data_IF_773686762285
#
_entry.id   IF_773686762285
#
_cell.length_a   1.000
_cell.length_b   1.000
_cell.length_c   1.000
_cell.angle_alpha   90.00
_cell.angle_beta   90.00
_cell.angle_gamma   90.00
#
_symmetry.space_group_name_H-M   'P 1'
#
loop_
_entity.id
_entity.type
_entity.pdbx_description
1 polymer ?
#
# COMPACT_ATOMS: atom_id res chain seq x y z
N UNK A 1 -4.98 -37.25 -13.32
CA UNK A 1 -5.74 -38.22 -14.27
C UNK A 1 -7.22 -37.51 -13.90
N UNK A 2 -7.59 -38.15 -13.14
CA UNK A 2 -9.41 -37.89 -12.76
C UNK A 2 -10.16 -36.14 -13.39
N UNK A 3 -9.68 -35.69 -13.51
CA UNK A 3 -9.79 -33.92 -13.78
C UNK A 3 -9.54 -34.19 -15.43
N UNK A 4 -8.91 -34.82 -15.62
CA UNK A 4 -8.68 -34.69 -17.24
C UNK A 4 -9.93 -35.93 -17.90
N UNK A 5 -9.94 -37.14 -17.31
CA UNK A 5 -11.39 -37.68 -17.86
C UNK A 5 -12.56 -36.76 -17.77
N UNK A 6 -12.90 -36.19 -16.37
CA UNK A 6 -14.42 -35.13 -16.74
C UNK A 6 -14.10 -34.60 -17.61
N UNK A 7 -12.99 -33.29 -18.43
CA UNK A 7 -12.72 -32.42 -19.17
C UNK A 7 -13.13 -33.33 -20.41
N UNK A 8 -12.84 -34.63 -21.14
CA UNK A 8 -12.65 -35.28 -21.89
C UNK A 8 -14.34 -35.90 -21.74
N UNK A 9 -15.36 -36.33 -21.09
CA UNK A 9 -16.40 -36.57 -21.05
C UNK A 9 -17.34 -35.05 -21.15
N UNK A 10 -16.97 -33.85 -21.91
CA UNK A 10 -17.90 -32.45 -21.31
C UNK A 10 -17.95 -32.15 -20.02
N UNK A 11 -17.59 -32.87 -18.77
CA UNK A 11 -17.86 -32.61 -17.75
C UNK A 11 -17.36 -31.14 -17.14
N UNK A 12 -17.67 -30.06 -16.77
CA UNK A 12 -17.43 -29.03 -16.40
C UNK A 12 -16.70 -29.68 -14.60
N UNK A 13 -14.87 -29.24 -14.58
CA UNK A 13 -14.60 -29.53 -13.63
C UNK A 13 -13.60 -28.41 -13.69
N UNK A 14 -12.49 -28.16 -12.03
CA UNK A 14 -12.08 -27.15 -12.30
C UNK A 14 -10.71 -28.14 -10.74
N UNK A 15 -9.70 -27.31 -10.79
CA UNK A 15 -8.68 -27.64 -9.95
C UNK A 15 -8.67 -27.08 -8.71
N UNK A 16 -9.03 -27.73 -7.81
CA UNK A 16 -9.14 -27.15 -5.84
C UNK A 16 -7.65 -27.57 -5.72
N UNK A 17 -6.82 -26.52 -5.24
CA UNK A 17 -5.60 -26.49 -4.80
C UNK A 17 -5.58 -25.48 -3.35
N UNK A 18 -4.86 -26.47 -1.83
CA UNK A 18 -4.75 -25.24 -0.58
C UNK A 18 -3.29 -25.15 -0.93
N UNK A 19 -3.20 -23.79 -0.85
CA UNK A 19 -1.53 -22.91 -0.54
C UNK A 19 -1.91 -22.56 0.88
N UNK A 20 -0.19 -22.92 1.19
CA UNK A 20 0.11 -22.66 2.97
C UNK A 20 1.58 -21.71 2.13
N UNK A 21 1.93 -20.76 3.31
CA UNK A 21 2.77 -19.78 3.58
C UNK A 21 4.26 -21.37 3.42
N UNK A 22 5.11 -21.14 2.83
CA UNK A 22 6.62 -21.19 3.26
C UNK A 22 7.14 -20.56 4.19
N UNK A 23 7.25 -20.65 5.49
CA UNK A 23 8.09 -19.54 6.60
C UNK A 23 9.31 -19.66 5.84
N UNK A 24 9.79 -18.13 5.53
CA UNK A 24 10.60 -17.50 5.58
C UNK A 24 11.55 -18.00 6.86
N UNK A 25 12.69 -18.67 6.78
CA UNK A 25 13.40 -18.59 8.11
C UNK A 25 14.36 -17.20 8.04
N UNK A 26 14.00 -16.24 9.07
CA UNK A 26 14.60 -15.27 9.02
C UNK A 26 15.33 -15.54 10.21
N UNK A 27 16.63 -16.11 10.28
CA UNK A 27 18.03 -16.51 10.67
C UNK A 27 17.73 -15.83 12.06
N UNK A 28 17.70 -15.56 12.91
CA UNK A 28 17.71 -15.08 14.24
C UNK A 28 18.93 -15.44 14.86
N UNK A 29 19.78 -14.71 14.67
CA UNK A 29 21.57 -14.92 14.32
C UNK A 29 21.44 -14.22 16.72
N UNK A 30 21.43 -15.99 17.09
CA UNK A 30 21.43 -15.22 18.69
C UNK A 30 21.48 -16.91 19.43
N UNK A 31 22.69 -17.28 19.13
CA UNK A 31 23.52 -18.31 20.14
C UNK A 31 25.04 -18.51 20.45
N UNK A 32 25.23 -18.04 21.46
CA UNK A 32 26.81 -17.96 21.73
C UNK A 32 27.88 -18.94 21.31
N UNK A 33 29.69 -18.65 21.02
CA UNK A 33 30.36 -19.58 20.66
C UNK A 33 31.19 -19.03 20.99
N UNK A 34 32.22 -19.65 22.47
CA UNK A 34 33.94 -18.98 22.87
C UNK A 34 34.32 -18.20 21.84
N UNK A 35 34.97 -16.91 22.53
CA UNK A 35 35.75 -16.12 22.17
C UNK A 35 37.57 -17.25 22.74
N UNK A 36 38.46 -17.37 22.67
CA UNK A 36 39.65 -17.17 22.65
C UNK A 36 40.78 -16.77 21.79
N UNK A 37 41.81 -16.61 22.13
CA UNK A 37 42.96 -16.39 21.37
C UNK A 37 43.43 -15.53 19.96
N UNK A 38 44.02 -13.95 20.40
CA UNK A 38 45.75 -13.90 20.01
C UNK A 38 45.51 -13.75 18.21
N UNK A 39 45.47 -12.37 17.58
CA UNK A 39 46.13 -11.49 17.23
C UNK A 39 47.12 -11.94 15.76
N UNK A 40 47.91 -11.52 14.93
CA UNK A 40 48.30 -10.19 14.39
C UNK A 40 48.11 -9.49 13.38
N UNK A 41 48.12 -7.90 13.09
CA UNK A 41 49.04 -7.39 12.29
C UNK A 41 48.49 -7.08 10.75
N UNK A 42 48.11 -5.57 10.33
CA UNK A 42 48.41 -5.49 9.06
C UNK A 42 48.16 -3.41 8.79
N UNK A 43 49.29 -3.12 8.88
CA UNK A 43 49.12 -1.50 8.39
C UNK A 43 49.00 -1.36 7.29
N UNK A 44 48.55 -0.37 6.56
CA UNK A 44 49.00 1.02 6.81
C UNK A 44 47.83 2.13 6.48
N UNK A 45 47.75 3.10 7.21
CA UNK A 45 47.43 4.63 6.57
C UNK A 45 47.84 5.72 6.55
N UNK A 46 48.28 6.79 5.52
CA UNK A 46 48.50 8.13 6.16
C UNK A 46 48.79 8.81 4.27
N UNK A 47 48.91 9.87 4.26
CA UNK A 47 48.33 11.10 5.28
C UNK A 47 47.89 12.30 3.75
N UNK A 48 47.72 13.68 4.75
CA UNK A 48 48.37 14.64 5.03
C UNK A 48 46.98 15.49 4.92
N UNK A 49 47.44 16.14 6.09
CA UNK A 49 47.05 18.28 6.32
C UNK A 49 45.42 18.40 6.10
N UNK A 50 45.06 20.04 5.93
CA UNK A 50 45.32 20.26 7.27
C UNK A 50 43.89 21.12 7.62
N UNK A 51 43.87 21.96 8.88
CA UNK A 51 44.38 23.13 9.79
C UNK A 51 43.84 22.31 11.47
N UNK A 52 44.42 23.73 12.45
CA UNK A 52 42.87 23.43 13.68
C UNK A 52 43.32 24.80 14.11
N UNK A 53 42.59 24.85 15.38
CA UNK A 53 42.50 25.68 16.48
C UNK A 53 42.13 25.03 17.50
N UNK A 54 42.73 25.76 18.56
CA UNK A 54 42.38 24.97 19.90
C UNK A 54 41.26 26.17 20.54
N UNK A 55 40.98 25.77 21.69
CA UNK A 55 40.73 25.52 23.21
C UNK A 55 39.77 25.23 24.46
N UNK A 56 40.61 24.61 25.39
CA UNK A 56 39.35 24.57 26.92
C UNK A 56 39.71 25.65 27.55
N UNK A 57 39.41 26.09 28.98
CA UNK A 57 39.89 24.72 30.01
C UNK A 57 38.69 24.25 30.22
N UNK A 58 38.60 22.98 31.75
CA UNK A 58 37.58 22.68 32.41
C UNK A 58 37.77 23.70 33.68
N UNK A 59 36.21 23.04 34.61
CA UNK A 59 36.31 23.11 36.19
C UNK A 59 35.19 22.40 36.33
N UNK A 60 35.91 21.58 37.21
CA UNK A 60 34.97 20.34 38.30
C UNK A 60 34.80 21.27 39.62
N UNK A 61 33.64 21.04 40.35
CA UNK A 61 33.67 21.50 41.98
C UNK A 61 32.21 20.68 41.98
N UNK A 62 32.68 19.35 42.88
CA UNK A 62 31.81 19.11 43.70
C UNK A 62 30.67 19.96 44.73
N UNK A 63 29.37 19.85 45.25
CA UNK A 63 29.00 19.57 46.44
C UNK A 63 27.36 19.65 46.61
N UNK A 64 26.94 18.61 46.67
CA UNK A 64 25.51 18.66 48.33
C UNK A 64 24.94 19.68 48.76
N UNK A 65 23.85 18.90 49.00
CA UNK A 65 22.92 19.69 50.06
C UNK A 65 21.07 19.47 49.44
N UNK A 66 20.55 18.76 50.16
CA UNK A 66 18.86 18.60 50.62
C UNK A 66 18.39 19.85 50.35
N UNK A 67 17.20 19.09 49.87
CA UNK A 67 15.94 18.84 50.77
C UNK A 67 14.62 18.28 50.68
N UNK A 68 13.78 17.97 51.43
CA UNK A 68 12.87 16.84 51.64
C UNK A 68 11.80 17.59 51.94
N UNK A 69 10.31 17.08 51.39
CA UNK A 69 9.11 16.80 52.10
C UNK A 69 8.22 15.89 51.71
N UNK A 70 8.22 15.14 53.07
CA UNK A 70 7.39 14.01 53.47
C UNK A 70 5.99 14.59 53.69
N UNK A 71 5.09 14.05 54.06
CA UNK A 71 3.81 14.05 54.23
C UNK A 71 2.86 12.97 54.51
N UNK A 72 3.05 12.06 55.76
CA UNK A 72 2.26 10.69 56.34
C UNK A 72 0.91 11.41 57.03
N UNK A 73 0.33 10.04 57.29
CA UNK A 73 -0.50 9.35 58.32
C UNK A 73 -1.49 8.62 58.26
N UNK A 74 -2.37 7.80 58.65
CA UNK A 74 -1.36 6.78 59.91
C UNK A 74 -2.85 5.90 60.08
N UNK A 75 -2.10 4.81 60.35
CA UNK A 75 -3.12 3.63 60.73
C UNK A 75 -2.76 2.29 61.20
N UNK A 76 -2.23 2.16 62.58
CA UNK A 76 -2.00 0.78 62.95
C UNK A 76 -2.73 -0.68 63.10
N UNK A 77 -2.53 -1.82 62.66
CA UNK A 77 -2.26 -2.63 63.51
C UNK A 77 -1.24 -3.68 63.75
N UNK A 78 -0.34 -4.01 64.13
CA UNK A 78 -0.16 -5.64 64.80
C UNK A 78 0.10 -7.08 64.28
N UNK A 79 1.51 -7.06 63.61
CA UNK A 79 2.24 -8.45 64.48
C UNK A 79 1.53 -9.68 63.98
N UNK A 80 2.40 -10.46 63.44
CA UNK A 80 2.85 -11.71 64.05
C UNK A 80 3.46 -12.33 62.56
N UNK A 81 4.71 -13.29 63.19
CA UNK A 81 5.90 -13.97 61.82
C UNK A 81 5.48 -15.53 62.08
N UNK A 82 5.25 -16.19 61.40
CA UNK A 82 5.28 -17.83 61.37
C UNK A 82 5.69 -18.17 59.62
N UNK A 83 6.97 -18.69 59.25
CA UNK A 83 6.89 -19.73 58.26
C UNK A 83 5.82 -20.78 58.19
N UNK A 84 6.00 -20.66 56.93
CA UNK A 84 4.90 -21.96 56.68
C UNK A 84 4.98 -22.44 55.49
N UNK A 85 5.44 -24.42 55.40
CA UNK A 85 5.75 -25.00 54.66
C UNK A 85 4.77 -25.69 53.18
N UNK A 86 4.92 -25.80 52.14
CA UNK A 86 5.10 -26.08 51.13
C UNK A 86 3.75 -27.63 51.82
N UNK A 87 2.57 -27.84 50.82
CA UNK A 87 2.07 -28.83 51.03
C UNK A 87 0.64 -28.94 49.61
N UNK A 88 1.13 -30.12 48.87
CA UNK A 88 0.39 -30.19 47.70
C UNK A 88 -1.34 -30.51 47.73
N UNK A 89 -2.00 -29.85 46.75
CA UNK A 89 -3.73 -30.41 47.09
C UNK A 89 -4.05 -30.75 45.86
N UNK A 90 -4.59 -32.01 45.42
CA UNK A 90 -4.74 -31.97 44.26
C UNK A 90 -6.24 -31.17 43.43
N UNK A 91 -6.23 -30.62 42.43
CA UNK A 91 -7.54 -30.31 42.10
C UNK A 91 -8.27 -31.70 41.41
N UNK A 92 -9.79 -31.69 41.64
CA UNK A 92 -10.77 -32.67 41.36
C UNK A 92 -11.03 -32.44 39.92
N UNK A 93 -11.72 -34.22 39.46
CA UNK A 93 -11.86 -33.68 38.06
C UNK A 93 -12.90 -33.53 37.18
N UNK A 94 -13.03 -32.47 36.43
CA UNK A 94 -14.31 -31.95 35.70
C UNK A 94 -14.52 -33.22 34.97
N UNK A 95 -16.64 -33.57 34.61
CA UNK A 95 -17.03 -34.18 34.18
C UNK A 95 -16.80 -34.20 32.80
N UNK A 96 -16.32 -35.31 31.73
CA UNK A 96 -16.86 -35.56 30.63
C UNK A 96 -17.99 -35.32 29.81
N UNK A 97 -18.02 -34.31 29.21
CA UNK A 97 -19.43 -33.92 27.85
C UNK A 97 -18.62 -34.41 26.97
N UNK A 98 -18.84 -35.98 26.43
CA UNK A 98 -18.80 -35.98 24.82
C UNK A 98 -19.56 -35.47 24.45
N UNK A 99 -19.05 -34.79 23.16
CA UNK A 99 -19.29 -34.32 21.86
C UNK A 99 -18.32 -34.02 21.56
N UNK A 100 -18.27 -35.81 20.35
CA UNK A 100 -16.86 -36.19 19.52
C UNK A 100 -16.87 -34.50 18.35
N UNK A 101 -15.73 -34.05 18.79
CA UNK A 101 -15.29 -33.13 18.00
C UNK A 101 -14.10 -34.29 16.94
N UNK A 102 -14.63 -34.33 15.99
CA UNK A 102 -13.87 -35.15 14.69
C UNK A 102 -12.75 -34.08 15.04
N UNK A 103 -11.09 -34.83 15.36
CA UNK A 103 -9.96 -33.97 14.78
C UNK A 103 -9.50 -33.68 13.41
N UNK A 104 -9.60 -32.93 13.32
CA UNK A 104 -9.34 -32.36 11.65
C UNK A 104 -7.90 -32.67 11.04
N UNK A 105 -7.92 -33.30 10.20
CA UNK A 105 -6.39 -33.81 9.54
C UNK A 105 -5.51 -32.84 9.50
N UNK A 106 -4.25 -32.83 10.29
CA UNK A 106 -3.59 -32.03 10.53
C UNK A 106 -2.43 -32.01 9.36
N UNK A 107 -1.13 -31.99 9.44
CA UNK A 107 -0.23 -31.67 8.38
C UNK A 107 -0.44 -33.16 7.39
N UNK A 108 -0.94 -34.58 7.57
CA UNK A 108 -1.48 -35.43 6.72
C UNK A 108 -2.69 -35.20 5.55
N UNK A 109 -2.87 -34.08 5.57
CA UNK A 109 -4.64 -33.73 5.11
C UNK A 109 -4.46 -33.27 3.64
N UNK A 110 -5.65 -34.06 2.71
CA UNK A 110 -5.22 -33.26 1.67
C UNK A 110 -5.76 -32.24 0.99
N UNK A 111 -4.47 -31.63 0.23
CA UNK A 111 -4.05 -30.55 -0.55
C UNK A 111 -4.47 -30.03 -1.85
N UNK A 112 -5.13 -31.18 -2.11
CA UNK A 112 -5.54 -31.11 -3.73
C UNK A 112 -7.21 -31.64 -3.83
N UNK A 113 -7.55 -31.41 -4.63
CA UNK A 113 -9.20 -31.99 -4.86
C UNK A 113 -9.42 -31.71 -6.62
N UNK A 114 -10.79 -32.16 -6.84
CA UNK A 114 -11.83 -31.68 -8.40
C UNK A 114 -12.81 -30.87 -7.72
N UNK A 115 -13.25 -30.04 -8.11
CA UNK A 115 -14.60 -29.22 -7.96
C UNK A 115 -15.35 -29.26 -9.30
N UNK A 116 -16.76 -29.95 -9.08
CA UNK A 116 -17.50 -30.53 -10.50
C UNK A 116 -18.58 -29.56 -10.37
N UNK A 117 -18.98 -29.36 -11.64
CA UNK A 117 -19.80 -28.19 -11.69
C UNK A 117 -21.68 -29.68 -11.61
N UNK A 118 -22.44 -29.12 -11.36
CA UNK A 118 -23.71 -29.77 -11.29
C UNK A 118 -24.86 -28.79 -11.52
N UNK A 119 -24.96 -29.03 -13.10
CA UNK A 119 -26.10 -27.70 -13.53
C UNK A 119 -27.36 -27.70 -13.04
N UNK A 120 -28.05 -28.65 -12.60
CA UNK A 120 -29.03 -28.95 -11.81
C UNK A 120 -29.19 -27.81 -10.89
N UNK A 121 -28.33 -28.48 -9.95
CA UNK A 121 -28.15 -27.62 -8.68
C UNK A 121 -27.47 -26.42 -8.63
N UNK A 122 -26.85 -25.80 -10.28
CA UNK A 122 -25.85 -24.55 -10.31
C UNK A 122 -24.67 -24.41 -8.90
N UNK A 123 -24.30 -25.61 -8.48
CA UNK A 123 -23.10 -25.06 -7.44
C UNK A 123 -22.08 -25.99 -8.11
N UNK A 124 -20.90 -26.08 -7.39
CA UNK A 124 -19.55 -26.88 -7.51
C UNK A 124 -19.30 -27.74 -5.85
N UNK A 125 -19.45 -28.52 -6.61
CA UNK A 125 -19.45 -30.25 -5.48
C UNK A 125 -17.66 -30.28 -5.28
N UNK A 126 -17.45 -30.49 -4.33
CA UNK A 126 -15.72 -30.67 -4.01
C UNK A 126 -16.03 -32.52 -4.44
N UNK A 127 -14.67 -32.71 -4.80
CA UNK A 127 -14.54 -34.38 -5.01
C UNK A 127 -12.98 -34.45 -5.12
N UNK A 128 -13.33 -35.67 -3.72
CA UNK A 128 -11.88 -36.02 -3.73
C UNK A 128 -11.37 -37.58 -4.33
N UNK A 129 -10.84 -37.90 -5.30
CA UNK A 129 -10.85 -38.72 -5.96
C UNK A 129 -9.65 -39.49 -5.37
N UNK A 130 -8.51 -39.15 -4.37
CA UNK A 130 -7.70 -40.25 -3.48
C UNK A 130 -8.08 -40.87 -2.53
N UNK A 131 -9.62 -40.52 -2.04
CA UNK A 131 -9.90 -40.90 -0.96
C UNK A 131 -11.58 -41.62 -0.88
N UNK A 132 -12.28 -41.30 -2.63
CA UNK A 132 -13.55 -41.33 -2.84
C UNK A 132 -14.47 -40.68 -1.96
N UNK A 133 -14.54 -39.58 -1.88
CA UNK A 133 -15.00 -38.83 -1.62
C UNK A 133 -15.88 -37.92 -2.50
N UNK A 134 -17.21 -37.32 -2.06
CA UNK A 134 -17.73 -36.99 -3.34
C UNK A 134 -18.88 -35.46 -2.01
N UNK A 135 -18.55 -34.08 -2.20
CA UNK A 135 -19.04 -33.34 -1.31
C UNK A 135 -18.70 -32.91 0.34
N UNK A 136 -18.42 -33.96 0.74
CA UNK A 136 -17.05 -33.74 1.92
C UNK A 136 -15.97 -33.34 1.79
N UNK A 137 -15.82 -31.96 2.63
CA UNK A 137 -14.43 -31.54 2.90
C UNK A 137 -13.60 -31.87 4.02
N UNK A 138 -14.11 -32.73 5.25
CA UNK A 138 -13.21 -33.06 6.09
C UNK A 138 -11.76 -33.18 5.96
N UNK A 139 -11.59 -34.32 4.68
CA UNK A 139 -10.34 -34.83 4.88
C UNK A 139 -9.32 -33.81 4.65
N UNK A 140 -9.64 -32.14 4.25
CA UNK A 140 -8.94 -31.17 3.81
C UNK A 140 -7.83 -30.53 4.86
N UNK A 141 -6.39 -30.36 4.50
CA UNK A 141 -5.50 -30.51 5.67
C UNK A 141 -5.79 -28.67 6.18
N UNK A 142 -5.70 -28.98 7.75
CA UNK A 142 -5.58 -27.50 8.21
C UNK A 142 -4.34 -26.80 8.51
N UNK A 143 -4.21 -25.66 8.96
CA UNK A 143 -5.09 -24.42 8.88
C UNK A 143 -5.39 -24.01 7.51
N UNK A 144 -6.42 -23.91 6.59
CA UNK A 144 -6.60 -23.11 5.19
C UNK A 144 -6.15 -22.05 5.37
N UNK A 145 -5.41 -21.62 4.44
CA UNK A 145 -4.83 -19.67 4.73
C UNK A 145 -5.14 -19.39 3.04
N UNK A 146 -5.30 -20.36 2.16
CA UNK A 146 -5.60 -19.61 0.38
C UNK A 146 -6.07 -20.91 0.03
N UNK A 147 -7.44 -21.25 -0.76
CA UNK A 147 -7.73 -21.52 -1.65
C UNK A 147 -7.69 -20.97 -3.22
N UNK A 148 -7.61 -21.78 -4.17
CA UNK A 148 -7.62 -21.67 -4.69
C UNK A 148 -8.01 -22.87 -6.41
N UNK A 149 -9.52 -22.10 -7.26
CA UNK A 149 -9.63 -23.33 -8.26
C UNK A 149 -9.41 -22.28 -9.51
N UNK A 150 -8.83 -23.57 -10.01
CA UNK A 150 -8.07 -23.06 -11.53
C UNK A 150 -8.82 -23.95 -12.26
N UNK A 151 -9.18 -23.41 -13.53
CA UNK A 151 -9.90 -23.31 -14.62
C UNK A 151 -9.57 -22.94 -15.95
N UNK A 152 -8.96 -23.68 -16.69
CA UNK A 152 -8.96 -22.89 -18.50
C UNK A 152 -7.91 -21.92 -17.79
N UNK A 153 -7.10 -21.91 -17.55
CA UNK A 153 -5.96 -20.47 -17.46
C UNK A 153 -6.67 -19.39 -16.34
N UNK A 154 -7.77 -19.63 -16.00
CA UNK A 154 -8.24 -18.71 -14.86
C UNK A 154 -8.06 -19.25 -13.64
N UNK A 155 -7.97 -18.30 -12.82
CA UNK A 155 -7.45 -18.37 -11.19
C UNK A 155 -8.76 -17.56 -10.35
N UNK A 156 -9.37 -18.32 -9.43
CA UNK A 156 -10.57 -17.56 -8.71
C UNK A 156 -10.04 -18.48 -6.89
N UNK A 157 -9.89 -17.15 -5.88
CA UNK A 157 -9.73 -17.69 -4.67
C UNK A 157 -11.42 -18.23 -3.86
N UNK A 158 -10.87 -19.32 -3.50
CA UNK A 158 -11.88 -20.19 -2.87
C UNK A 158 -12.18 -20.27 -1.27
N UNK A 159 -11.20 -19.73 -0.66
CA UNK A 159 -10.91 -20.02 0.70
C UNK A 159 -12.11 -19.93 1.51
N UNK A 160 -12.83 -18.57 1.43
CA UNK A 160 -14.04 -18.43 2.07
C UNK A 160 -15.27 -19.57 2.03
N UNK A 161 -14.64 -20.51 0.81
CA UNK A 161 -16.09 -21.81 0.81
C UNK A 161 -15.85 -22.97 1.49
N UNK A 162 -14.51 -22.54 1.66
CA UNK A 162 -13.94 -23.97 2.31
C UNK A 162 -13.81 -23.85 3.81
N UNK A 163 -13.17 -22.37 4.08
CA UNK A 163 -13.02 -22.61 5.82
C UNK A 163 -14.28 -22.46 6.56
N UNK A 164 -14.28 -23.05 7.44
CA UNK A 164 -15.44 -23.68 8.25
C UNK A 164 -16.06 -21.74 9.11
N UNK A 165 -14.75 -21.20 9.72
CA UNK A 165 -14.80 -19.38 9.86
C UNK A 165 -14.16 -18.55 9.24
N UNK A 166 -14.41 -17.53 9.55
CA UNK A 166 -13.65 -16.34 9.13
C UNK A 166 -12.38 -15.94 9.38
N UNK A 167 -11.72 -16.39 8.33
CA UNK A 167 -10.06 -16.23 9.13
C UNK A 167 -9.12 -14.85 9.11
N UNK A 168 -8.66 -15.10 10.31
CA UNK A 168 -7.62 -13.72 11.20
C UNK A 168 -6.79 -13.46 9.57
N UNK A 169 -6.97 -12.51 9.07
CA UNK A 169 -6.24 -11.31 8.09
C UNK A 169 -4.64 -11.45 8.51
N UNK A 170 -3.93 -11.98 9.97
CA UNK A 170 -2.61 -11.65 10.27
C UNK A 170 -2.07 -12.75 9.99
N UNK A 171 -2.44 -14.19 8.92
CA UNK A 171 -2.15 -15.14 8.54
C UNK A 171 -2.08 -15.08 7.01
N UNK A 172 -2.45 -14.12 6.55
CA UNK A 172 -2.26 -13.71 4.92
C UNK A 172 -1.62 -12.28 4.76
N UNK A 173 -1.35 -12.50 3.08
CA UNK A 173 -0.41 -11.23 2.47
C UNK A 173 -1.49 -10.34 2.66
N UNK A 174 -1.20 -8.96 2.15
CA UNK A 174 -1.55 -7.88 2.11
C UNK A 174 -2.78 -7.89 1.02
N UNK A 175 -4.06 -7.73 1.07
CA UNK A 175 -4.90 -7.84 0.38
C UNK A 175 -5.26 -7.31 -0.81
N UNK A 176 -4.75 -5.82 -1.08
CA UNK A 176 -4.66 -5.14 -2.52
C UNK A 176 -3.16 -6.02 -3.07
N UNK A 177 -2.44 -6.43 -2.36
CA UNK A 177 -1.34 -7.09 -3.48
C UNK A 177 -1.75 -8.59 -3.96
N UNK A 178 -2.27 -9.29 -2.85
CA UNK A 178 -3.44 -10.44 -3.20
C UNK A 178 -4.11 -10.43 -4.64
N UNK A 179 -4.94 -9.32 -4.22
CA UNK A 179 -5.61 -9.05 -5.59
C UNK A 179 -4.93 -9.04 -7.00
N UNK A 180 -3.88 -7.43 -6.65
CA UNK A 180 -3.49 -7.76 -7.97
C UNK A 180 -2.42 -8.52 -8.25
N UNK A 181 -2.37 -9.74 -8.05
CA UNK A 181 -1.13 -10.54 -8.23
C UNK A 181 -2.89 -11.74 -8.84
N UNK A 182 -3.61 -12.03 -8.40
CA UNK A 182 -4.60 -12.46 -8.85
C UNK A 182 -5.18 -12.01 -10.68
N UNK A 183 -5.56 -10.82 -10.59
CA UNK A 183 -6.03 -9.95 -11.71
C UNK A 183 -5.63 -10.55 -12.66
N UNK A 184 -4.57 -10.41 -13.32
CA UNK A 184 -3.88 -10.90 -14.64
C UNK A 184 -4.61 -12.54 -14.81
N UNK A 185 -5.26 -13.43 -13.94
CA UNK A 185 -5.46 -14.63 -14.26
C UNK A 185 -7.16 -14.47 -14.03
N UNK A 186 -8.37 -13.15 -13.99
CA UNK A 186 -9.11 -13.16 -13.53
C UNK A 186 -10.15 -12.84 -14.46
N UNK A 187 -11.28 -13.52 -14.72
CA UNK A 187 -11.84 -13.72 -16.07
C UNK A 187 -12.75 -12.83 -16.14
N UNK A 188 -13.16 -12.06 -16.88
CA UNK A 188 -14.61 -10.94 -16.85
C UNK A 188 -15.78 -12.08 -16.10
N UNK A 189 -16.45 -11.55 -14.71
CA UNK A 189 -17.69 -12.00 -14.39
C UNK A 189 -18.72 -12.84 -15.13
N UNK A 190 -18.54 -14.35 -15.20
CA UNK A 190 -19.76 -14.67 -15.64
C UNK A 190 -20.88 -14.82 -14.68
N UNK A 191 -22.18 -15.55 -14.95
CA UNK A 191 -23.42 -14.95 -14.03
C UNK A 191 -23.44 -16.12 -13.48
N UNK A 192 -22.54 -17.50 -13.89
CA UNK A 192 -22.20 -18.62 -12.67
C UNK A 192 -21.56 -17.95 -11.58
N UNK A 193 -20.58 -17.12 -11.66
CA UNK A 193 -19.62 -16.26 -11.02
C UNK A 193 -20.34 -15.55 -9.82
N UNK A 194 -21.15 -14.81 -10.39
CA UNK A 194 -22.19 -14.00 -9.49
C UNK A 194 -23.17 -14.91 -8.81
N UNK A 195 -23.70 -16.34 -9.30
CA UNK A 195 -24.46 -17.03 -8.44
C UNK A 195 -23.63 -17.49 -7.20
N UNK A 196 -22.34 -18.30 -7.80
CA UNK A 196 -21.37 -18.76 -6.69
C UNK A 196 -20.96 -17.42 -5.77
N UNK A 197 -21.04 -16.04 -5.83
CA UNK A 197 -20.26 -15.30 -4.75
C UNK A 197 -21.94 -15.20 -3.90
N UNK A 198 -23.19 -14.92 -4.84
CA UNK A 198 -24.37 -14.99 -4.37
C UNK A 198 -24.60 -16.44 -3.05
N UNK A 199 -24.57 -17.00 -3.68
CA UNK A 199 -24.51 -18.45 -2.31
C UNK A 199 -23.62 -18.29 -1.43
N UNK A 200 -22.06 -18.13 -1.32
CA UNK A 200 -21.35 -17.44 -1.00
C UNK A 200 -21.89 -16.80 0.26
N UNK A 201 -22.16 -15.35 0.04
CA UNK A 201 -23.08 -14.78 0.73
C UNK A 201 -24.30 -15.24 1.73
N UNK A 202 -24.99 -16.12 0.92
CA UNK A 202 -26.33 -16.36 1.69
C UNK A 202 -25.79 -17.69 2.60
N UNK A 203 -24.55 -17.83 2.98
CA UNK A 203 -23.87 -19.11 3.48
C UNK A 203 -23.18 -18.10 4.83
N UNK A 204 -22.57 -17.39 4.58
CA UNK A 204 -21.78 -16.25 5.84
C UNK A 204 -22.81 -15.64 6.42
N UNK A 205 -24.37 -15.10 5.91
CA UNK A 205 -25.22 -15.09 6.83
C UNK A 205 -26.42 -15.74 7.24
N UNK A 206 -26.52 -17.09 7.15
CA UNK A 206 -26.92 -18.11 7.44
C UNK A 206 -26.00 -18.46 8.74
N UNK A 207 -24.84 -18.37 8.83
CA UNK A 207 -24.41 -18.65 10.04
C UNK A 207 -24.07 -18.20 10.91
N UNK A 208 -24.09 -18.34 12.57
CA UNK A 208 -24.40 -18.67 13.70
C UNK A 208 -23.72 -16.92 13.99
N UNK A 209 -24.23 -15.81 14.72
CA UNK A 209 -23.06 -14.77 14.91
C UNK A 209 -22.09 -15.42 15.78
N UNK A 210 -20.99 -15.10 15.92
CA UNK A 210 -19.53 -15.25 16.24
C UNK A 210 -19.57 -14.99 17.93
N UNK A 211 -19.62 -15.86 19.03
CA UNK A 211 -19.82 -15.70 20.36
C UNK A 211 -18.44 -14.91 20.89
N UNK A 212 -17.34 -15.03 19.83
CA UNK A 212 -15.95 -14.65 20.28
C UNK A 212 -15.55 -12.86 19.48
N UNK A 213 -15.45 -12.01 20.80
CA UNK A 213 -15.03 -10.79 19.92
C UNK A 213 -13.57 -10.35 19.21
N UNK A 214 -13.11 -11.49 19.20
CA UNK A 214 -11.76 -11.68 18.42
C UNK A 214 -12.13 -12.25 17.25
N UNK A 215 -13.19 -13.12 16.71
CA UNK A 215 -13.85 -13.33 15.82
C UNK A 215 -14.64 -12.37 15.06
N UNK A 216 -15.09 -11.50 15.46
CA UNK A 216 -15.99 -10.30 15.15
C UNK A 216 -14.44 -9.09 14.46
N UNK A 217 -13.52 -9.70 14.72
CA UNK A 217 -12.54 -8.35 13.99
C UNK A 217 -11.90 -8.68 12.65
N UNK A 218 -12.55 -7.58 11.99
CA UNK A 218 -12.68 -7.67 10.55
C UNK A 218 -13.46 -9.00 9.66
N UNK A 219 -14.59 -9.52 10.48
CA UNK A 219 -15.75 -10.45 10.04
C UNK A 219 -16.28 -9.76 8.67
N UNK A 220 -16.29 -10.20 7.90
CA UNK A 220 -17.29 -9.70 6.59
C UNK A 220 -18.73 -9.04 6.74
N UNK A 221 -20.16 -9.69 7.33
CA UNK A 221 -20.57 -9.39 8.02
C UNK A 221 -21.38 -8.51 9.18
N UNK A 222 -20.31 -8.54 10.10
CA UNK A 222 -20.43 -8.41 11.32
C UNK A 222 -19.38 -7.35 12.16
N UNK A 223 -19.70 -6.29 12.75
CA UNK A 223 -18.59 -5.37 13.20
C UNK A 223 -19.06 -4.59 14.75
N UNK A 224 -17.98 -4.76 15.45
CA UNK A 224 -18.08 -3.95 16.78
C UNK A 224 -17.84 -2.63 16.88
N UNK A 225 -18.12 -2.03 17.53
CA UNK A 225 -17.90 -0.34 17.41
C UNK A 225 -16.24 -0.08 17.71
N UNK A 226 -15.57 -1.06 18.82
CA UNK A 226 -14.58 -0.97 19.21
C UNK A 226 -13.35 -1.41 17.91
N UNK A 227 -13.76 -1.83 17.00
CA UNK A 227 -12.96 -2.60 15.58
C UNK A 227 -13.24 -1.73 14.80
N UNK A 228 -13.67 -0.67 14.67
CA UNK A 228 -13.75 0.68 13.68
C UNK A 228 -12.28 1.70 13.46
N UNK A 229 -11.89 1.42 12.52
CA UNK A 229 -10.43 2.55 12.45
C UNK A 229 -10.64 3.86 12.28
N UNK A 230 -9.29 4.19 12.74
CA UNK A 230 -9.53 5.71 13.05
C UNK A 230 -10.53 6.79 11.67
N UNK A 231 -10.13 6.48 10.72
CA UNK A 231 -11.23 6.84 9.46
C UNK A 231 -12.23 5.89 8.98
N UNK A 232 -13.05 5.25 9.60
CA UNK A 232 -13.87 4.57 9.57
C UNK A 232 -14.84 4.95 10.32
N UNK A 233 -16.70 5.03 10.57
CA UNK A 233 -17.35 5.08 11.35
C UNK A 233 -18.63 4.25 11.00
N UNK A 234 -19.74 4.23 11.79
CA UNK A 234 -21.12 3.72 11.38
C UNK A 234 -22.00 5.02 10.82
N UNK A 235 -22.42 4.76 9.92
CA UNK A 235 -23.75 5.36 9.04
C UNK A 235 -25.03 4.37 8.25
N UNK A 236 -25.91 4.99 8.97
CA UNK A 236 -26.58 5.86 10.19
C UNK A 236 -25.66 5.66 11.43
N UNK A 237 -25.65 7.09 11.91
CA UNK A 237 -25.50 6.83 13.43
C UNK A 237 -26.11 5.94 14.27
N UNK A 238 -27.41 5.92 14.42
CA UNK A 238 -28.16 5.65 15.00
C UNK A 238 -29.06 4.59 14.46
N UNK A 239 -28.12 3.52 13.46
CA UNK A 239 -27.84 2.04 12.78
C UNK A 239 -28.65 0.69 13.96
N UNK A 240 -29.36 0.38 13.86
CA UNK A 240 -30.15 -0.87 15.06
C UNK A 240 -28.34 -1.50 15.11
N UNK A 241 -28.64 -2.14 16.21
CA UNK A 241 -27.83 -3.51 16.42
C UNK A 241 -28.38 -4.53 16.14
N UNK A 242 -27.61 -5.33 15.51
CA UNK A 242 -28.39 -6.60 14.65
C UNK A 242 -28.60 -8.08 16.54
N UNK A 243 -27.51 -7.28 17.10
CA UNK A 243 -27.72 -8.37 18.49
C UNK A 243 -26.32 -7.95 19.54
N UNK A 244 -25.83 -8.71 20.69
CA UNK A 244 -24.89 -8.44 21.94
C UNK A 244 -24.13 -9.89 22.19
N UNK A 245 -22.60 -9.63 21.94
CA UNK A 245 -21.79 -9.85 22.36
C UNK A 245 -21.28 -9.98 23.09
N UNK A 246 -21.30 -10.75 24.55
CA UNK A 246 -21.16 -10.14 25.89
C UNK A 246 -20.95 -8.91 26.40
N UNK A 247 -22.26 -8.01 25.73
CA UNK A 247 -22.49 -6.89 26.24
C UNK A 247 -22.10 -6.06 25.31
N UNK A 248 -21.57 -6.38 24.09
CA UNK A 248 -21.96 -5.01 23.39
C UNK A 248 -22.13 -5.16 22.00
N UNK A 249 -22.93 -4.11 21.74
CA UNK A 249 -23.76 -3.95 20.35
C UNK A 249 -23.08 -3.89 19.11
N UNK A 250 -23.26 -5.31 18.29
CA UNK A 250 -23.02 -5.91 17.02
C UNK A 250 -23.59 -4.87 16.14
N UNK A 251 -22.69 -4.18 15.34
CA UNK A 251 -23.71 -3.87 14.20
C UNK A 251 -23.25 -4.75 12.45
N UNK A 252 -24.26 -4.13 11.58
CA UNK A 252 -23.56 -4.81 10.02
C UNK A 252 -22.59 -3.92 9.58
N UNK A 253 -21.72 -4.67 9.34
CA UNK A 253 -20.22 -4.24 8.55
C UNK A 253 -20.68 -3.39 7.18
N UNK A 254 -21.98 -3.57 6.21
CA UNK A 254 -22.22 -2.83 5.46
C UNK A 254 -22.30 -1.19 6.06
N UNK A 255 -22.79 -1.33 7.36
CA UNK A 255 -23.12 0.43 7.94
C UNK A 255 -21.34 1.11 7.93
N UNK A 256 -20.56 0.56 8.06
CA UNK A 256 -19.54 0.97 8.17
C UNK A 256 -18.98 1.51 7.06
N UNK A 257 -18.30 3.01 6.77
CA UNK A 257 -18.18 3.87 5.89
C UNK A 257 -16.81 4.50 5.73
N UNK A 258 -15.79 4.30 5.30
CA UNK A 258 -14.17 4.94 4.79
C UNK A 258 -14.87 6.57 5.25
N UNK A 259 -14.29 7.28 6.36
CA UNK A 259 -14.25 8.39 5.96
C UNK A 259 -13.36 9.33 5.44
N UNK A 260 -13.05 10.54 5.13
CA UNK A 260 -11.99 11.49 4.71
C UNK A 260 -11.91 12.94 4.99
N UNK A 261 -11.26 13.42 4.78
CA UNK A 261 -10.81 14.99 5.00
C UNK A 261 -11.31 15.21 3.97
N UNK A 262 -11.36 16.77 4.12
CA UNK A 262 -11.79 17.59 2.63
C UNK A 262 -11.36 17.54 1.42
N UNK A 263 -9.92 17.94 1.67
CA UNK A 263 -8.50 17.57 0.79
C UNK A 263 -8.26 15.97 0.01
N UNK A 264 -8.80 15.11 1.26
CA UNK A 264 -8.96 13.54 0.47
C UNK A 264 -10.24 13.13 -0.59
N UNK A 265 -10.91 13.75 0.32
CA UNK A 265 -12.34 13.90 -0.73
C UNK A 265 -12.08 14.68 -2.21
N UNK A 266 -11.47 15.86 -2.39
CA UNK A 266 -11.11 16.61 -3.43
C UNK A 266 -10.48 15.68 -4.54
N UNK A 267 -9.28 14.98 -3.69
CA UNK A 267 -8.52 14.07 -4.87
C UNK A 267 -9.35 12.93 -5.67
N UNK A 268 -10.79 12.36 -4.89
CA UNK A 268 -11.95 11.77 -4.85
C UNK A 268 -12.89 12.72 -6.41
N UNK A 269 -12.37 13.77 -6.40
CA UNK A 269 -13.43 14.79 -6.85
C UNK A 269 -14.69 14.91 -6.44
N UNK A 270 -14.75 14.98 -5.12
CA UNK A 270 -15.64 15.42 -4.88
C UNK A 270 -15.94 16.48 -3.42
N UNK A 271 -16.72 16.97 -3.35
CA UNK A 271 -16.77 18.35 -2.03
C UNK A 271 -17.92 18.05 -1.22
N UNK A 272 -17.12 18.26 0.02
CA UNK A 272 -17.76 18.41 1.29
C UNK A 272 -19.04 19.49 1.06
N UNK A 273 -20.36 19.23 1.37
CA UNK A 273 -21.48 20.47 1.46
C UNK A 273 -20.96 21.31 2.11
N UNK A 274 -21.50 22.81 1.64
CA UNK A 274 -21.50 23.56 2.30
C UNK A 274 -22.14 24.21 3.40
N UNK A 275 -21.35 24.28 4.83
CA UNK A 275 -21.82 23.87 5.95
C UNK A 275 -21.95 23.09 6.67
N UNK A 276 -21.41 22.15 6.45
CA UNK A 276 -22.00 20.42 6.94
C UNK A 276 -20.45 20.44 7.92
N UNK A 277 -21.27 19.68 9.30
CA UNK A 277 -20.03 19.51 10.24
C UNK A 277 -19.52 18.13 10.02
N UNK A 278 -18.60 17.94 10.83
CA UNK A 278 -17.39 16.56 10.23
C UNK A 278 -17.99 15.80 11.21
N UNK A 279 -18.60 14.44 10.68
CA UNK A 279 -18.81 12.90 11.21
C UNK A 279 -17.83 12.80 12.52
N UNK A 280 -16.55 12.89 11.93
CA UNK A 280 -15.89 12.70 13.16
C UNK A 280 -14.21 13.36 12.96
N UNK A 281 -13.98 13.97 14.27
CA UNK A 281 -13.12 14.53 14.39
C UNK A 281 -11.59 13.91 14.91
N UNK A 282 -10.49 13.58 14.92
CA UNK A 282 -9.20 12.75 14.86
C UNK A 282 -8.40 13.39 14.91
N UNK A 283 -7.46 13.63 16.03
CA UNK A 283 -5.93 13.67 16.42
C UNK A 283 -5.54 13.65 15.13
N UNK A 284 -4.93 14.96 14.10
CA UNK A 284 -3.88 15.10 13.02
C UNK A 284 -2.80 14.50 13.00
N UNK A 285 -2.29 14.72 11.70
CA UNK A 285 -0.75 14.20 12.32
C UNK A 285 0.51 15.68 12.45
N UNK A 286 0.59 15.50 13.71
CA UNK A 286 1.80 16.18 14.25
C UNK A 286 2.13 17.18 13.13
N UNK A 287 1.98 17.97 12.84
CA UNK A 287 3.19 19.36 12.53
C UNK A 287 4.27 19.56 13.31
N UNK A 288 5.60 19.60 13.28
CA UNK A 288 6.38 20.07 14.24
C UNK A 288 6.43 22.05 13.69
N UNK A 289 6.07 23.05 14.04
CA UNK A 289 6.77 24.13 13.55
C UNK A 289 8.15 24.66 13.58
N UNK A 290 8.61 25.16 12.78
CA UNK A 290 9.86 25.08 12.19
C UNK A 290 10.64 26.32 13.32
N UNK A 291 9.42 27.00 13.18
CA UNK A 291 10.25 28.56 14.22
C UNK A 291 9.93 28.05 15.54
N UNK A 292 8.84 27.73 15.93
CA UNK A 292 8.35 27.75 17.55
C UNK A 292 8.87 26.51 17.83
N UNK A 293 9.23 25.48 17.09
CA UNK A 293 9.38 24.14 17.98
C UNK A 293 8.50 23.43 18.88
N UNK A 294 7.53 23.90 18.92
CA UNK A 294 6.12 23.55 19.34
C UNK A 294 5.46 22.84 18.52
N UNK A 295 4.84 21.28 19.11
CA UNK A 295 3.64 20.41 18.15
C UNK A 295 2.54 20.74 18.33
N UNK A 296 1.74 21.78 17.80
CA UNK A 296 0.40 22.02 17.59
C UNK A 296 -0.18 20.49 17.06
N UNK A 297 -1.09 20.19 17.70
CA UNK A 297 -2.20 19.27 17.29
C UNK A 297 -3.16 19.82 16.95
N UNK A 298 -3.29 19.46 15.64
CA UNK A 298 -4.44 19.88 14.86
C UNK A 298 -5.47 19.14 15.00
N UNK A 299 -6.71 19.22 15.24
CA UNK A 299 -7.70 17.96 14.41
C UNK A 299 -7.69 18.43 13.49
N UNK A 300 -7.86 16.62 12.82
CA UNK A 300 -8.34 16.35 11.28
C UNK A 300 -10.05 16.27 11.04
N UNK A 301 -10.53 16.82 10.95
CA UNK A 301 -11.89 16.96 10.22
C UNK A 301 -12.38 15.48 8.91
N UNK A 302 -13.30 14.83 9.32
CA UNK A 302 -13.63 13.78 8.78
C UNK A 302 -14.88 13.60 8.36
N UNK A 303 -15.51 13.08 6.89
CA UNK A 303 -16.42 13.89 6.29
C UNK A 303 -16.96 12.09 5.41
N UNK A 304 -18.27 11.65 5.94
CA UNK A 304 -18.95 10.78 5.15
C UNK A 304 -18.80 11.11 3.68
N UNK A 305 -19.35 9.68 2.35
CA UNK A 305 -19.62 10.08 1.14
C UNK A 305 -20.92 10.92 1.35
N UNK A 306 -21.86 10.49 1.92
CA UNK A 306 -23.33 10.87 2.16
C UNK A 306 -23.37 12.90 2.67
N UNK A 307 -22.38 13.04 2.70
CA UNK A 307 -21.98 14.46 3.49
C UNK A 307 -21.48 15.49 1.83
N UNK A 308 -20.94 14.47 1.43
CA UNK A 308 -20.22 15.39 0.01
C UNK A 308 -21.05 15.23 -1.34
N UNK A 309 -20.96 15.91 -1.98
CA UNK A 309 -21.39 16.22 -3.84
C UNK A 309 -20.49 15.91 -4.51
N UNK A 310 -20.62 15.87 -6.06
CA UNK A 310 -19.45 15.52 -6.96
C UNK A 310 -18.71 16.93 -7.19
N UNK A 311 -17.70 17.38 -7.52
CA UNK A 311 -17.33 18.16 -7.29
C UNK A 311 -17.26 19.14 -8.62
N UNK A 312 -17.58 20.34 -8.47
CA UNK A 312 -18.03 21.13 -10.14
C UNK A 312 -16.66 22.01 -10.16
N UNK A 313 -16.37 21.67 -11.28
CA UNK A 313 -14.87 22.70 -12.15
C UNK A 313 -15.45 23.37 -12.36
N UNK A 314 -14.51 24.75 -12.27
CA UNK A 314 -14.85 26.15 -12.34
C UNK A 314 -14.81 26.40 -13.96
N UNK A 315 -15.72 27.19 -14.55
CA UNK A 315 -15.53 27.76 -16.02
C UNK A 315 -14.58 28.50 -16.03
N UNK A 316 -13.83 28.43 -17.32
CA UNK A 316 -12.96 29.32 -17.81
C UNK A 316 -13.74 30.79 -18.39
N UNK A 317 -13.02 32.23 -18.75
CA UNK A 317 -13.83 33.41 -18.47
C UNK A 317 -12.47 34.06 -19.12
N UNK A 318 -12.96 34.82 -20.88
CA UNK A 318 -12.35 35.28 -21.29
C UNK A 318 -10.74 35.26 -21.51
N UNK A 319 -10.26 33.94 -22.06
CA UNK A 319 -9.00 33.21 -22.37
C UNK A 319 -8.53 33.26 -21.21
N UNK A 320 -8.99 33.05 -19.71
CA UNK A 320 -8.47 32.50 -18.73
C UNK A 320 -8.67 31.41 -17.89
N UNK A 321 -7.28 30.57 -17.55
CA UNK A 321 -7.51 29.72 -16.52
C UNK A 321 -8.03 29.86 -15.60
N UNK A 322 -9.26 29.34 -14.96
CA UNK A 322 -9.13 29.19 -13.40
C UNK A 322 -8.14 28.70 -12.59
N UNK A 323 -8.02 29.29 -11.28
CA UNK A 323 -6.32 28.82 -10.55
C UNK A 323 -7.01 28.88 -8.96
N UNK A 324 -5.67 27.97 -8.28
CA UNK A 324 -5.71 27.86 -6.78
C UNK A 324 -5.10 28.56 -6.02
N UNK A 325 -4.83 28.50 -5.00
CA UNK A 325 -4.17 29.38 -4.26
C UNK A 325 -2.43 29.59 -4.63
N UNK A 326 -2.40 28.39 -5.28
CA UNK A 326 -1.17 28.30 -5.86
C UNK A 326 -0.03 28.88 -6.90
N UNK A 327 -1.60 29.21 -7.86
CA UNK A 327 -1.67 29.75 -9.10
C UNK A 327 -1.45 28.52 -10.46
N UNK A 328 -2.00 27.40 -10.19
CA UNK A 328 -1.71 26.03 -10.26
C UNK A 328 -3.29 25.93 -10.75
N UNK A 329 -3.52 24.05 -11.75
CA UNK A 329 -4.98 23.70 -11.28
C UNK A 329 -4.39 22.14 -10.96
N UNK A 330 -5.50 22.30 -9.76
CA UNK A 330 -5.55 20.46 -9.73
C UNK A 330 -6.26 19.56 -10.43
N UNK A 331 -5.89 18.78 -10.86
CA UNK A 331 -6.29 17.74 -12.06
C UNK A 331 -6.09 16.31 -11.58
N UNK A 332 -6.39 16.05 -10.69
CA UNK A 332 -6.53 14.52 -9.78
C UNK A 332 -7.36 13.47 -10.86
N UNK A 333 -8.45 13.87 -11.19
CA UNK A 333 -9.43 13.37 -12.09
C UNK A 333 -9.58 14.02 -13.20
N UNK A 334 -9.72 13.47 -14.40
CA UNK A 334 -10.12 13.94 -15.83
C UNK A 334 -11.03 14.92 -15.24
N UNK A 335 -12.14 14.50 -14.81
CA UNK A 335 -13.43 15.53 -14.49
C UNK A 335 -13.34 16.76 -13.56
N UNK A 336 -12.25 16.88 -13.08
CA UNK A 336 -12.18 18.40 -12.59
C UNK A 336 -11.18 19.66 -13.33
N UNK A 337 -11.29 18.79 -14.62
CA UNK A 337 -10.78 20.19 -15.63
C UNK A 337 -11.97 20.91 -15.64
N UNK A 338 -11.01 22.47 -15.61
CA UNK A 338 -12.20 23.58 -15.77
C UNK A 338 -12.94 23.68 -17.26
N UNK A 339 -14.12 23.78 -17.19
CA UNK A 339 -14.92 23.78 -18.02
C UNK A 339 -14.53 24.81 -19.37
N UNK A 340 -14.53 24.75 -20.50
CA UNK A 340 -13.75 25.50 -21.35
C UNK A 340 -12.55 25.18 -21.64
N UNK A 341 -11.68 24.33 -21.16
CA UNK A 341 -10.83 24.05 -21.12
C UNK A 341 -9.96 22.93 -21.56
N UNK A 342 -8.86 22.73 -22.10
CA UNK A 342 -7.98 20.95 -22.45
C UNK A 342 -6.52 21.05 -21.61
N UNK A 343 -6.62 19.76 -21.36
CA UNK A 343 -5.43 19.25 -20.74
C UNK A 343 -4.51 18.74 -22.08
N UNK A 344 -3.00 19.67 -22.20
CA UNK A 344 -2.49 19.11 -23.20
C UNK A 344 -0.52 18.74 -22.30
N UNK A 345 -0.44 17.43 -22.78
CA UNK A 345 0.87 16.46 -21.93
C UNK A 345 1.50 17.08 -23.10
N UNK A 346 1.95 18.33 -23.40
CA UNK A 346 3.34 19.02 -23.92
C UNK A 346 4.65 19.74 -23.49
N UNK A 347 5.81 18.48 -23.37
CA UNK A 347 7.09 19.45 -22.44
C UNK A 347 7.49 20.58 -22.82
N UNK A 348 7.26 21.30 -22.40
CA UNK A 348 7.50 22.98 -21.93
C UNK A 348 6.94 23.77 -22.51
N UNK A 349 5.49 23.30 -22.47
CA UNK A 349 4.68 24.08 -23.48
C UNK A 349 4.12 25.68 -23.20
N UNK A 350 4.46 25.55 -21.77
CA UNK A 350 4.34 26.90 -21.15
C UNK A 350 5.03 28.17 -21.55
N UNK A 351 6.68 27.75 -22.17
CA UNK A 351 7.32 28.95 -22.72
C UNK A 351 6.85 29.39 -24.42
N UNK A 352 6.54 28.44 -24.74
CA UNK A 352 5.83 28.66 -26.16
C UNK A 352 4.47 29.29 -26.03
N UNK A 353 3.36 29.15 -24.89
CA UNK A 353 2.34 29.84 -24.38
C UNK A 353 2.79 31.71 -24.12
N UNK A 354 3.65 31.48 -23.27
CA UNK A 354 4.59 32.88 -22.82
C UNK A 354 4.91 33.65 -24.31
N UNK A 355 5.71 33.29 -25.09
CA UNK A 355 5.94 33.90 -26.35
C UNK A 355 4.49 34.36 -27.00
N UNK A 356 3.37 33.67 -27.51
CA UNK A 356 2.55 34.18 -28.00
C UNK A 356 1.10 34.98 -26.89
N UNK A 357 1.53 35.04 -26.04
CA UNK A 357 0.78 35.96 -24.65
C UNK A 357 -0.67 34.66 -24.47
N UNK A 358 -0.75 33.66 -24.43
CA UNK A 358 -1.70 32.77 -23.80
C UNK A 358 -1.34 32.14 -23.28
N UNK A 359 -3.01 32.53 -21.85
CA UNK A 359 -2.86 31.82 -20.27
C UNK A 359 -2.68 30.09 -20.48
N UNK A 360 -1.51 29.65 -19.59
CA UNK A 360 -1.52 28.45 -20.05
C UNK A 360 -0.85 28.08 -18.66
N UNK A 361 -1.50 27.32 -17.52
CA UNK A 361 -1.23 27.10 -16.47
C UNK A 361 -1.02 25.51 -16.21
N UNK A 362 0.63 24.87 -14.90
CA UNK A 362 0.38 23.60 -14.96
C UNK A 362 -0.53 23.00 -14.48
N UNK A 363 -0.42 21.65 -14.43
CA UNK A 363 -1.72 20.58 -13.63
C UNK A 363 -0.95 20.00 -13.01
N UNK A 364 -1.22 19.86 -11.80
CA UNK A 364 -1.34 19.31 -10.70
C UNK A 364 -2.13 17.77 -10.23
N UNK A 365 -1.32 16.86 -10.90
CA UNK A 365 -1.73 15.50 -10.79
C UNK A 365 -1.91 14.84 -9.63
N UNK A 366 -0.89 15.05 -8.87
CA UNK A 366 -0.56 14.41 -7.66
C UNK A 366 0.66 14.95 -6.71
N UNK A 367 1.00 14.12 -5.78
CA UNK A 367 1.54 14.80 -4.69
C UNK A 367 2.60 13.67 -4.39
N UNK A 368 3.99 13.30 -4.56
CA UNK A 368 5.06 12.62 -4.24
C UNK A 368 5.94 12.73 -2.95
N UNK A 369 6.19 11.45 -2.34
CA UNK A 369 6.72 12.16 -1.31
C UNK A 369 8.28 11.50 -1.28
N UNK A 370 9.11 12.68 -1.59
CA UNK A 370 10.49 12.65 -1.92
C UNK A 370 11.37 13.02 -1.13
N UNK A 371 12.58 12.09 0.15
CA UNK A 371 13.00 12.49 0.91
C UNK A 371 12.77 12.87 2.21
N UNK A 372 12.52 14.97 2.28
CA UNK A 372 12.12 15.34 4.00
C UNK A 372 10.88 15.43 4.02
N UNK A 373 9.99 15.42 2.06
CA UNK A 373 9.31 16.43 1.81
C UNK A 373 8.08 15.82 0.58
N UNK A 374 6.77 17.12 0.43
CA UNK A 374 5.96 16.30 0.13
C UNK A 374 5.78 17.15 -1.32
N UNK A 375 5.80 17.03 -2.71
CA UNK A 375 5.91 17.47 -3.62
C UNK A 375 4.75 17.82 -5.02
N UNK A 376 4.30 18.52 -5.16
CA UNK A 376 3.25 18.23 -6.32
C UNK A 376 4.05 18.00 -7.41
N UNK A 377 3.19 17.05 -8.21
CA UNK A 377 3.28 16.37 -9.49
C UNK A 377 2.79 17.03 -10.22
N UNK A 378 3.53 17.67 -11.46
CA UNK A 378 3.21 18.26 -12.70
C UNK A 378 3.18 17.43 -13.91
N UNK A 379 1.53 17.39 -14.21
CA UNK A 379 1.81 16.84 -16.12
C UNK A 379 0.84 17.36 -16.29
N UNK A 380 1.63 17.93 -17.75
CA UNK A 380 0.85 18.55 -18.35
C UNK A 380 0.52 19.70 -18.06
N UNK A 381 -0.65 20.69 -19.14
CA UNK A 381 -0.32 21.74 -19.18
C UNK A 381 -2.25 22.12 -19.45
N UNK A 382 -2.85 23.05 -18.69
CA UNK A 382 -4.41 23.20 -18.66
C UNK A 382 -4.46 24.77 -19.51
N UNK A 383 -4.92 24.36 -21.12
CA UNK A 383 -5.37 25.79 -21.29
C UNK A 383 -6.97 25.70 -22.00
N UNK A 384 -7.07 27.26 -22.16
CA UNK A 384 -8.54 27.44 -23.19
C UNK A 384 -8.55 26.78 -24.15
N UNK A 385 -10.12 26.12 -24.37
CA UNK A 385 -9.98 25.22 -25.53
C UNK A 385 -9.49 26.40 -27.18
N UNK A 386 -10.31 26.96 -27.12
CA UNK A 386 -10.23 28.70 -27.53
C UNK A 386 -8.52 28.57 -27.94
N UNK A 387 -7.71 28.21 -27.70
CA UNK A 387 -5.93 28.12 -27.92
C UNK A 387 -5.04 27.11 -28.20
N UNK A 388 -6.02 26.17 -28.10
CA UNK A 388 -5.36 24.93 -28.36
C UNK A 388 -4.75 24.34 -29.36
N UNK A 389 -5.18 24.79 -30.54
CA UNK A 389 -4.78 24.29 -31.77
C UNK A 389 -3.55 25.03 -32.14
N UNK A 390 -3.95 26.55 -31.79
CA UNK A 390 -2.87 27.70 -31.94
C UNK A 390 -1.29 27.37 -31.60
N UNK A 391 -1.70 27.01 -29.89
CA UNK A 391 -0.74 26.56 -29.13
C UNK A 391 0.41 25.57 -29.42
N UNK A 392 -0.91 24.37 -29.67
CA UNK A 392 0.04 23.06 -30.16
C UNK A 392 0.70 23.03 -31.84
N UNK A 393 0.36 23.71 -32.68
CA UNK A 393 1.14 23.96 -34.00
C UNK A 393 2.44 25.18 -33.66
N UNK A 394 2.36 26.00 -32.88
CA UNK A 394 3.37 26.60 -32.46
C UNK A 394 4.50 25.96 -31.77
N UNK A 395 4.30 25.03 -30.61
CA UNK A 395 4.98 24.28 -30.67
C UNK A 395 4.99 23.29 -31.17
N UNK A 396 4.86 22.43 -32.16
CA UNK A 396 5.24 22.04 -32.84
C UNK A 396 6.11 22.55 -34.23
N UNK A 397 5.74 23.64 -34.02
CA UNK A 397 7.26 24.36 -35.16
C UNK A 397 8.28 24.39 -34.15
N UNK A 398 8.34 25.04 -32.91
CA UNK A 398 9.49 24.79 -31.76
C UNK A 398 10.55 23.82 -31.56
N UNK A 399 9.52 22.35 -32.05
CA UNK A 399 10.35 20.86 -31.76
C UNK A 399 11.51 21.32 -32.76
N UNK A 400 10.79 21.82 -33.73
CA UNK A 400 11.27 21.46 -35.42
C UNK A 400 12.59 22.48 -35.12
N UNK A 401 12.15 23.42 -34.55
CA UNK A 401 13.76 24.86 -34.77
C UNK A 401 14.42 24.44 -33.71
N UNK A 402 13.93 23.93 -32.90
CA UNK A 402 14.94 23.13 -31.49
C UNK A 402 15.83 22.07 -32.11
N UNK A 403 14.83 20.64 -32.82
CA UNK A 403 16.00 19.66 -33.03
C UNK A 403 16.71 20.30 -34.78
N UNK A 404 16.67 21.12 -35.27
CA UNK A 404 17.66 21.95 -36.74
C UNK A 404 18.63 22.76 -35.74
N UNK A 405 18.67 23.30 -34.55
CA UNK A 405 19.80 23.86 -34.12
C UNK A 405 20.41 22.78 -33.44
N UNK A 406 20.26 21.96 -32.87
CA UNK A 406 20.51 20.79 -32.33
C UNK A 406 21.23 19.85 -33.23
N UNK A 407 20.92 19.76 -34.20
CA UNK A 407 21.14 19.73 -35.46
C UNK A 407 22.82 19.96 -35.87
N UNK A 408 22.60 21.02 -36.32
CA UNK A 408 23.58 22.32 -36.70
C UNK A 408 24.92 22.65 -35.61
N UNK A 409 24.21 22.73 -34.60
CA UNK A 409 25.51 22.04 -33.18
C UNK A 409 26.23 20.79 -33.88
N UNK A 410 25.35 19.60 -33.92
CA UNK A 410 26.05 18.22 -33.74
C UNK A 410 26.46 17.96 -34.80
N UNK A 411 26.44 18.92 -36.21
CA UNK A 411 27.39 18.87 -37.31
C UNK A 411 28.37 20.01 -37.09
N UNK A 412 28.82 21.05 -36.66
CA UNK A 412 29.56 21.79 -35.67
C UNK A 412 30.67 21.22 -35.53
N UNK A 413 30.08 20.50 -34.42
CA UNK A 413 30.60 19.52 -33.62
C UNK A 413 31.75 18.48 -34.35
N UNK A 414 30.80 17.75 -35.19
CA UNK A 414 31.94 16.76 -36.17
C UNK A 414 32.78 17.70 -36.89
N UNK A 415 32.28 18.21 -37.47
CA UNK A 415 33.42 19.13 -38.17
C UNK A 415 34.82 19.96 -37.72
N UNK A 416 34.34 20.25 -36.74
CA UNK A 416 35.67 21.04 -35.48
C UNK A 416 36.47 19.76 -35.29
N UNK A 417 36.05 18.49 -34.80
CA UNK A 417 36.11 17.04 -34.60
C UNK A 417 37.03 16.42 -35.69
N UNK A 418 36.75 16.62 -36.84
CA UNK A 418 37.66 16.47 -38.25
C UNK A 418 38.49 17.19 -38.68
N UNK A 419 38.54 18.41 -38.67
CA UNK A 419 39.37 19.31 -38.66
C UNK A 419 40.66 19.42 -37.82
N UNK A 420 40.40 18.67 -36.51
CA UNK A 420 41.10 18.51 -35.51
C UNK A 420 42.14 17.49 -35.87
N UNK A 421 41.28 16.02 -36.42
CA UNK A 421 41.92 14.84 -36.52
C UNK A 421 43.13 14.94 -37.95
N UNK A 422 42.39 15.76 -39.00
CA UNK A 422 42.98 16.20 -40.07
C UNK A 422 44.59 16.70 -39.67
N UNK A 423 44.01 17.89 -39.08
CA UNK A 423 45.39 18.41 -38.67
C UNK A 423 46.37 17.58 -37.72
N UNK A 424 46.38 17.17 -37.01
CA UNK A 424 46.59 15.99 -35.90
C UNK A 424 47.52 14.73 -37.02
N UNK A 425 46.80 14.33 -38.03
CA UNK A 425 47.41 13.26 -39.00
C UNK A 425 48.70 14.29 -39.78
N UNK A 426 48.07 15.33 -40.36
CA UNK A 426 49.20 16.23 -41.45
C UNK A 426 50.30 16.51 -40.35
N UNK A 427 49.95 17.04 -39.09
CA UNK A 427 51.47 17.38 -38.24
C UNK A 427 52.04 16.26 -37.91
N UNK A 428 51.35 14.67 -37.58
CA UNK A 428 52.29 14.08 -37.73
C UNK A 428 52.67 12.92 -38.92
N UNK A 429 52.26 13.29 -40.00
CA UNK A 429 53.16 13.04 -41.20
C UNK A 429 53.98 13.98 -41.50
N UNK A 430 53.91 14.93 -41.33
CA UNK A 430 55.31 16.20 -41.32
C UNK A 430 56.44 16.45 -40.37
N UNK A 431 55.94 15.45 -38.84
CA UNK A 431 57.05 15.16 -38.04
C UNK A 431 57.63 13.95 -38.76
N UNK A 432 57.30 12.62 -39.25
CA UNK A 432 57.71 11.65 -39.53
C UNK A 432 59.00 11.81 -40.72
N UNK A 433 57.89 12.67 -41.73
CA UNK A 433 58.98 12.96 -42.80
C UNK A 433 60.15 13.75 -42.49
N UNK A 434 60.01 14.77 -41.49
CA UNK A 434 61.10 15.56 -41.06
C UNK A 434 62.17 14.60 -40.23
N UNK A 435 61.81 13.56 -39.43
CA UNK A 435 62.89 13.19 -38.24
C UNK A 435 62.66 11.99 -37.96
N UNK A 436 62.06 10.75 -39.58
CA UNK A 436 62.45 9.64 -39.22
C UNK A 436 61.95 9.37 -41.10
N UNK A 437 62.27 10.42 -42.41
CA UNK A 437 62.32 9.89 -43.33
C UNK A 437 63.50 10.24 -44.02
N UNK A 438 64.70 9.82 -43.52
CA UNK A 438 66.02 9.94 -43.65
C UNK A 438 66.77 9.30 -43.00
N UNK A 439 66.70 7.33 -43.06
CA UNK A 439 67.50 6.48 -42.57
C UNK A 439 67.88 5.43 -43.55
N UNK A 440 68.44 5.69 -44.86
CA UNK A 440 68.33 5.37 -46.01
C UNK A 440 69.51 5.59 -47.42
N UNK A 441 70.56 5.78 -46.51
CA UNK A 441 71.93 6.17 -47.31
C UNK A 441 72.20 4.64 -46.81
N UNK A 442 72.73 3.76 -48.09
CA UNK A 442 73.57 2.47 -47.65
C UNK A 442 73.84 2.15 -49.54
#
# INVERSE_FOLDING_TARGET
MFLVILRCLSIEARLCLSLYPIPLHEKESGSQGSENDNKPLGKKKAPKATKGLKKTPLQEVEQDSSDEEEQQSHGKSSTVTKKKVRRAAKKPKKAERLEARQELPGEDGVEHWVEVFTPKDSKWIPVDAVHGSVGDVSQIRQPLLYVLGIQDGRVRELTAKYCSGWLPKKSRVRENWWQQSLEPFRPAPSERDLLEDKQLESRLFRQPMPSAITELKGHPVYVLKRHLLKYEALYPADAPPLGFVRGEPVYARECVHTLRSRESWLREARMVRVREEPYKRVKGRAKKDLLSGMSTERELELFGLWQTEPYMPPVAFGGKVPRNEWGNVELFKSCMLPVGTVHLKAPALGRVAAKLNIDCVPAVVGFEGHGRGVHPVFDGWVVCEEFADTLMMAWQEEQVNISDRQEEKRQKRVFGNWRRLIRGALIRARLRDKYLGDTGDD
#
